data_IF_587803867650
#
_entry.id   IF_587803867650
#
_cell.length_a   1.000
_cell.length_b   1.000
_cell.length_c   1.000
_cell.angle_alpha   90.00
_cell.angle_beta   90.00
_cell.angle_gamma   90.00
#
_symmetry.space_group_name_H-M   'P 1'
#
loop_
_entity.id
_entity.type
_entity.pdbx_description
1 polymer ?
#
# COMPACT_ATOMS: atom_id res chain seq x y z
N UNK A 1 22.40 -20.30 -21.79
CA UNK A 1 21.50 -20.23 -22.62
C UNK A 1 20.22 -21.17 -22.37
N UNK A 2 19.36 -20.90 -21.69
CA UNK A 2 18.83 -21.94 -20.95
C UNK A 2 17.42 -22.11 -22.48
N UNK A 3 17.88 -23.27 -22.54
CA UNK A 3 16.55 -23.48 -24.01
C UNK A 3 15.43 -23.89 -23.18
N UNK A 4 14.42 -23.12 -23.22
CA UNK A 4 13.18 -22.94 -22.13
C UNK A 4 12.34 -24.35 -22.96
N UNK A 5 12.16 -25.05 -22.08
CA UNK A 5 11.45 -25.82 -22.11
C UNK A 5 9.54 -25.58 -22.64
N UNK A 6 9.83 -24.56 -22.38
CA UNK A 6 8.19 -23.64 -22.76
C UNK A 6 8.14 -22.86 -23.85
N UNK A 7 6.83 -23.35 -24.62
CA UNK A 7 7.01 -22.15 -25.87
C UNK A 7 5.54 -21.54 -25.60
N UNK A 8 5.31 -20.38 -26.09
CA UNK A 8 4.09 -19.59 -26.47
C UNK A 8 3.40 -20.27 -27.69
N UNK A 9 2.12 -20.72 -26.59
CA UNK A 9 1.00 -21.56 -28.06
C UNK A 9 -0.19 -20.46 -27.73
N UNK A 10 -0.81 -20.35 -28.68
CA UNK A 10 -2.35 -19.79 -28.66
C UNK A 10 -3.48 -20.65 -27.50
N UNK A 11 -4.18 -20.01 -27.07
CA UNK A 11 -5.49 -20.51 -26.41
C UNK A 11 -6.15 -21.39 -27.50
N UNK A 12 -6.35 -20.71 -28.45
CA UNK A 12 -7.03 -21.64 -29.50
C UNK A 12 -6.37 -22.93 -29.77
N UNK A 13 -5.10 -22.88 -29.52
CA UNK A 13 -4.05 -24.24 -29.86
C UNK A 13 -4.51 -24.68 -28.59
N UNK A 14 -4.49 -24.40 -27.82
CA UNK A 14 -4.36 -25.45 -26.22
C UNK A 14 -6.22 -25.68 -26.20
N UNK A 15 -7.07 -25.09 -26.42
CA UNK A 15 -7.94 -25.49 -26.38
C UNK A 15 -7.83 -26.80 -27.15
N UNK A 16 -7.27 -27.01 -28.29
CA UNK A 16 -7.47 -27.78 -29.19
C UNK A 16 -6.91 -28.91 -29.12
N UNK A 17 -5.36 -28.77 -28.54
CA UNK A 17 -4.66 -30.26 -28.07
C UNK A 17 -4.80 -30.81 -27.06
N UNK A 18 -6.00 -29.88 -26.00
CA UNK A 18 -5.50 -29.94 -24.35
C UNK A 18 -7.15 -29.85 -24.10
N UNK A 19 -8.17 -30.63 -25.04
CA UNK A 19 -9.42 -30.67 -24.63
C UNK A 19 -10.00 -30.92 -23.35
N UNK A 20 -9.24 -31.37 -22.56
CA UNK A 20 -9.54 -31.87 -21.34
C UNK A 20 -9.56 -30.54 -20.19
N UNK A 21 -9.12 -29.75 -20.44
CA UNK A 21 -8.88 -28.89 -19.48
C UNK A 21 -10.14 -27.71 -19.80
N UNK A 22 -10.92 -28.42 -20.57
CA UNK A 22 -12.46 -27.23 -20.70
C UNK A 22 -13.05 -27.99 -19.67
N UNK A 23 -12.97 -28.83 -18.99
CA UNK A 23 -13.78 -29.78 -18.15
C UNK A 23 -13.43 -29.14 -16.85
N UNK A 24 -11.94 -28.45 -16.56
CA UNK A 24 -11.79 -27.77 -15.08
C UNK A 24 -12.53 -26.77 -14.84
N UNK A 25 -12.26 -26.25 -13.77
CA UNK A 25 -13.06 -25.25 -13.36
C UNK A 25 -12.39 -24.06 -13.50
N UNK A 26 -11.05 -23.78 -13.23
CA UNK A 26 -10.56 -22.74 -12.81
C UNK A 26 -10.18 -22.56 -14.58
N UNK A 27 -10.26 -23.03 -15.55
CA UNK A 27 -9.48 -22.78 -16.89
C UNK A 27 -10.68 -21.92 -17.16
N UNK A 28 -10.38 -20.74 -17.89
CA UNK A 28 -11.34 -19.43 -18.37
C UNK A 28 -12.33 -19.01 -17.38
N UNK A 29 -12.28 -18.81 -16.36
CA UNK A 29 -13.18 -19.09 -14.89
C UNK A 29 -13.89 -18.22 -15.22
N UNK A 30 -13.57 -16.93 -15.56
CA UNK A 30 -14.41 -15.62 -15.56
C UNK A 30 -14.77 -15.32 -17.24
N UNK A 31 -14.64 -16.49 -17.90
CA UNK A 31 -14.68 -15.96 -19.94
C UNK A 31 -14.63 -15.14 -20.11
N UNK A 32 -13.23 -14.48 -19.77
CA UNK A 32 -12.87 -13.16 -20.61
C UNK A 32 -11.40 -13.27 -21.44
N UNK A 33 -11.06 -14.72 -21.96
CA UNK A 33 -9.66 -15.16 -22.18
C UNK A 33 -10.29 -14.66 -24.36
N UNK A 34 -9.04 -14.59 -25.06
CA UNK A 34 -9.05 -14.15 -25.95
C UNK A 34 -8.31 -15.33 -27.13
N UNK A 35 -8.51 -16.27 -28.10
CA UNK A 35 -8.45 -17.37 -28.49
C UNK A 35 -7.10 -16.74 -29.38
N UNK A 36 -6.52 -15.75 -28.93
CA UNK A 36 -5.25 -15.24 -30.01
C UNK A 36 -4.54 -14.97 -28.71
N UNK A 37 -4.64 -15.16 -27.41
CA UNK A 37 -3.56 -14.75 -26.41
C UNK A 37 -3.43 -15.93 -26.23
N UNK A 38 -2.12 -16.41 -25.16
CA UNK A 38 -1.30 -17.05 -25.13
C UNK A 38 -1.15 -18.01 -23.57
N UNK A 39 -0.31 -19.35 -23.82
CA UNK A 39 -0.30 -19.73 -22.58
C UNK A 39 1.15 -19.99 -22.94
N UNK A 40 2.20 -20.25 -22.04
CA UNK A 40 3.05 -20.85 -21.71
C UNK A 40 3.22 -22.37 -21.38
N UNK A 41 3.75 -23.01 -22.75
CA UNK A 41 3.64 -24.69 -22.78
C UNK A 41 4.50 -25.31 -22.37
N UNK A 42 5.18 -26.58 -21.60
CA UNK A 42 5.33 -27.83 -22.04
C UNK A 42 5.32 -29.12 -21.81
N UNK A 43 5.45 -29.34 -23.09
CA UNK A 43 4.75 -30.91 -23.12
C UNK A 43 6.19 -31.99 -22.32
N UNK A 44 7.10 -31.86 -21.72
CA UNK A 44 8.34 -32.43 -21.26
C UNK A 44 8.56 -32.12 -19.53
N UNK A 45 8.85 -32.70 -18.77
CA UNK A 45 9.56 -32.43 -17.52
C UNK A 45 10.22 -31.24 -17.66
N UNK A 46 10.31 -30.30 -16.57
CA UNK A 46 10.88 -28.83 -16.72
C UNK A 46 11.73 -28.49 -15.17
N UNK A 47 12.97 -28.73 -15.60
CA UNK A 47 13.65 -28.40 -14.29
C UNK A 47 14.32 -26.65 -14.36
N UNK A 48 14.38 -26.16 -14.02
CA UNK A 48 14.40 -24.44 -13.34
C UNK A 48 15.42 -24.45 -12.64
N UNK A 49 16.41 -23.23 -12.61
CA UNK A 49 17.45 -22.99 -11.74
C UNK A 49 17.16 -21.71 -11.21
N UNK A 50 17.07 -21.32 -10.40
CA UNK A 50 16.41 -20.12 -9.66
C UNK A 50 14.91 -19.86 -9.48
N UNK A 51 14.18 -18.47 -8.57
CA UNK A 51 13.05 -18.51 -8.68
C UNK A 51 12.25 -18.67 -10.06
N UNK A 52 10.86 -18.90 -9.80
CA UNK A 52 10.15 -18.96 -11.30
C UNK A 52 8.92 -18.28 -10.71
N UNK A 53 8.73 -17.59 -11.36
CA UNK A 53 7.72 -16.26 -10.96
C UNK A 53 6.41 -16.50 -12.12
N UNK A 54 5.26 -16.75 -11.54
CA UNK A 54 4.01 -16.88 -11.44
C UNK A 54 3.33 -15.72 -12.44
N UNK A 55 3.37 -14.50 -11.52
CA UNK A 55 3.25 -13.39 -11.38
C UNK A 55 3.59 -12.26 -13.43
N UNK A 56 3.00 -12.70 -14.02
CA UNK A 56 3.42 -12.99 -15.54
C UNK A 56 2.83 -11.96 -15.89
N UNK A 57 1.89 -10.99 -15.41
CA UNK A 57 1.72 -9.39 -16.04
C UNK A 57 2.00 -8.58 -15.08
N UNK A 58 3.04 -8.47 -14.06
CA UNK A 58 3.86 -7.84 -13.37
C UNK A 58 5.09 -7.22 -14.27
N UNK A 59 4.93 -5.86 -14.25
CA UNK A 59 6.19 -5.43 -15.24
C UNK A 59 7.52 -5.55 -14.84
N UNK A 60 7.50 -5.99 -13.25
CA UNK A 60 9.03 -6.45 -12.30
C UNK A 60 9.33 -7.86 -12.92
N UNK A 61 8.73 -8.75 -13.83
CA UNK A 61 8.82 -9.58 -14.33
C UNK A 61 9.41 -9.97 -15.78
N UNK A 62 8.81 -9.23 -16.14
CA UNK A 62 8.78 -8.78 -17.91
C UNK A 62 9.95 -9.39 -18.32
N UNK A 63 11.28 -8.82 -17.66
CA UNK A 63 12.63 -8.97 -18.08
C UNK A 63 13.07 -10.22 -17.65
N UNK A 64 12.44 -11.18 -17.14
CA UNK A 64 12.93 -12.42 -16.49
C UNK A 64 12.24 -13.38 -17.94
N UNK A 65 10.74 -13.13 -17.72
CA UNK A 65 9.95 -13.49 -19.14
C UNK A 65 10.82 -13.01 -20.24
N UNK A 66 10.96 -12.31 -20.43
CA UNK A 66 11.49 -12.20 -21.68
C UNK A 66 13.40 -13.23 -21.78
N UNK A 67 14.06 -12.86 -20.46
CA UNK A 67 14.92 -14.10 -20.94
C UNK A 67 14.52 -15.70 -20.88
N UNK A 68 13.71 -15.66 -20.18
CA UNK A 68 12.88 -17.18 -20.38
C UNK A 68 12.79 -17.74 -21.35
N UNK A 69 12.24 -16.97 -22.44
CA UNK A 69 11.59 -17.40 -23.83
C UNK A 69 12.59 -16.64 -25.03
N UNK A 70 13.46 -16.15 -24.33
CA UNK A 70 15.02 -15.63 -25.37
C UNK A 70 14.13 -14.42 -26.55
N UNK A 71 13.29 -14.16 -26.24
CA UNK A 71 12.32 -12.85 -26.76
C UNK A 71 12.76 -11.36 -26.14
N UNK A 72 12.50 -10.90 -27.49
CA UNK A 72 12.82 -8.75 -27.11
C UNK A 72 11.68 -8.96 -26.03
N UNK A 73 12.29 -8.21 -24.91
CA UNK A 73 10.74 -7.18 -23.88
C UNK A 73 10.44 -6.54 -24.57
N UNK A 74 10.01 -6.11 -25.25
CA UNK A 74 8.84 -4.79 -26.21
C UNK A 74 7.79 -6.47 -26.20
N UNK A 75 8.03 -7.30 -27.13
CA UNK A 75 7.20 -8.26 -27.89
C UNK A 75 6.81 -8.77 -26.12
N UNK A 76 7.47 -9.31 -25.31
CA UNK A 76 6.50 -9.63 -23.71
C UNK A 76 5.58 -8.08 -23.31
N UNK A 77 5.89 -7.35 -23.34
CA UNK A 77 5.18 -6.12 -22.91
C UNK A 77 4.13 -6.15 -23.75
N UNK A 78 4.10 -6.72 -25.01
CA UNK A 78 3.02 -7.25 -25.87
C UNK A 78 1.88 -7.91 -25.64
N UNK A 79 2.57 -9.12 -25.47
CA UNK A 79 1.92 -10.70 -24.88
C UNK A 79 1.16 -10.75 -24.18
N UNK A 80 -0.14 -11.29 -24.23
CA UNK A 80 -0.80 -11.71 -22.96
C UNK A 80 -0.50 -13.02 -22.92
N UNK A 81 -0.37 -13.09 -21.52
CA UNK A 81 -0.08 -15.01 -21.18
C UNK A 81 -1.55 -15.12 -20.55
N UNK A 82 -1.81 -15.97 -20.30
CA UNK A 82 -2.94 -16.48 -19.81
C UNK A 82 -3.01 -17.43 -18.71
N UNK A 83 -1.78 -18.14 -19.10
CA UNK A 83 -1.92 -19.68 -18.62
C UNK A 83 -0.48 -19.78 -18.51
N UNK A 84 -0.17 -20.65 -18.02
CA UNK A 84 0.94 -21.72 -17.49
C UNK A 84 0.57 -23.46 -17.84
N UNK A 85 1.25 -24.16 -18.70
CA UNK A 85 0.67 -25.41 -18.72
C UNK A 85 1.96 -26.55 -18.88
N UNK A 86 2.17 -27.39 -17.71
CA UNK A 86 3.27 -28.28 -17.98
C UNK A 86 2.35 -29.70 -17.57
N UNK A 87 2.66 -30.15 -18.76
CA UNK A 87 2.32 -31.69 -19.07
C UNK A 87 3.45 -33.02 -18.62
N UNK A 88 3.83 -32.83 -17.38
CA UNK A 88 4.90 -33.51 -17.44
C UNK A 88 5.61 -33.27 -15.15
N UNK A 89 6.42 -33.22 -14.84
CA UNK A 89 7.15 -32.83 -13.77
C UNK A 89 7.86 -31.47 -13.90
N UNK A 90 7.55 -30.40 -12.57
CA UNK A 90 8.12 -29.69 -12.63
C UNK A 90 9.03 -29.42 -11.26
N UNK A 91 10.56 -28.90 -11.48
CA UNK A 91 11.28 -28.86 -10.70
C UNK A 91 11.84 -27.85 -10.94
N UNK A 92 12.08 -27.14 -9.66
CA UNK A 92 12.90 -25.41 -9.37
C UNK A 92 13.41 -25.70 -8.06
N UNK A 93 14.74 -25.43 -8.36
CA UNK A 93 15.91 -25.37 -7.05
C UNK A 93 15.54 -24.24 -6.28
N UNK A 94 14.76 -23.16 -6.51
CA UNK A 94 14.50 -22.21 -5.92
C UNK A 94 13.29 -21.76 -5.73
N UNK A 95 12.72 -20.72 -5.36
CA UNK A 95 10.84 -20.48 -5.19
C UNK A 95 10.24 -20.19 -6.31
N UNK A 96 9.02 -20.87 -5.94
CA UNK A 96 7.78 -20.76 -7.09
C UNK A 96 6.82 -19.70 -6.55
N UNK A 97 6.84 -18.28 -7.32
CA UNK A 97 6.23 -17.31 -6.36
C UNK A 97 5.13 -17.05 -7.66
N UNK A 98 4.19 -16.46 -7.25
CA UNK A 98 2.61 -15.91 -7.30
C UNK A 98 2.66 -15.12 -6.01
N UNK A 99 3.50 -14.08 -6.10
CA UNK A 99 3.36 -13.11 -4.69
C UNK A 99 2.09 -12.21 -5.33
N UNK A 100 1.20 -11.89 -6.59
CA UNK A 100 0.18 -10.87 -6.05
C UNK A 100 -1.03 -11.64 -5.78
N UNK A 101 -1.83 -11.01 -5.05
CA UNK A 101 -2.76 -11.40 -4.25
C UNK A 101 -3.89 -11.53 -5.10
N UNK A 102 -4.39 -10.78 -5.91
CA UNK A 102 -5.63 -10.32 -6.41
C UNK A 102 -5.92 -10.79 -7.74
N UNK A 103 -4.91 -11.31 -8.60
CA UNK A 103 -5.10 -11.86 -9.69
C UNK A 103 -3.58 -12.74 -10.20
N UNK A 104 -3.61 -13.26 -11.42
CA UNK A 104 -3.00 -14.34 -12.05
C UNK A 104 -3.14 -15.47 -12.83
N UNK A 105 -2.14 -15.53 -13.93
CA UNK A 105 -2.58 -16.93 -15.08
C UNK A 105 -3.46 -18.18 -14.40
N UNK A 106 -3.88 -18.34 -15.17
CA UNK A 106 -4.16 -19.98 -15.06
C UNK A 106 -3.17 -21.07 -15.02
N UNK A 107 -2.35 -21.90 -13.58
CA UNK A 107 -1.81 -22.47 -13.98
C UNK A 107 -1.91 -23.82 -13.61
N UNK A 108 -2.01 -25.17 -14.69
CA UNK A 108 -1.89 -26.13 -14.73
C UNK A 108 -1.04 -27.30 -14.76
N UNK A 109 -0.45 -28.27 -14.00
CA UNK A 109 0.67 -29.14 -13.79
C UNK A 109 0.59 -30.22 -13.90
N UNK A 110 0.40 -31.57 -15.05
CA UNK A 110 0.07 -32.50 -14.77
C UNK A 110 1.27 -33.44 -14.48
N UNK A 111 1.72 -33.37 -13.30
CA UNK A 111 2.47 -34.16 -12.42
C UNK A 111 3.07 -33.68 -11.26
N UNK A 112 4.52 -34.75 -10.87
CA UNK A 112 4.87 -33.53 -9.53
C UNK A 112 5.46 -32.20 -9.36
N UNK A 113 5.21 -31.96 -8.51
CA UNK A 113 6.34 -30.20 -8.12
C UNK A 113 7.05 -30.76 -7.50
N UNK A 114 8.57 -30.12 -7.23
CA UNK A 114 9.58 -30.18 -6.95
C UNK A 114 10.33 -28.85 -6.74
N UNK A 115 9.97 -27.88 -5.29
CA UNK A 115 10.61 -26.38 -4.96
C UNK A 115 11.49 -26.40 -3.74
N UNK A 116 12.29 -24.94 -3.56
CA UNK A 116 12.49 -25.09 -2.33
C UNK A 116 11.75 -24.50 -1.53
N UNK A 117 10.31 -23.77 -2.16
CA UNK A 117 9.17 -23.04 -1.48
C UNK A 117 8.20 -23.08 -2.38
N UNK A 118 7.01 -22.69 -2.18
CA UNK A 118 5.63 -22.83 -3.40
C UNK A 118 5.16 -21.45 -2.41
N UNK A 119 4.68 -19.93 -3.22
CA UNK A 119 3.78 -19.14 -2.53
C UNK A 119 3.17 -19.08 -3.68
N UNK A 120 1.90 -19.13 -3.22
CA UNK A 120 0.68 -18.97 -4.20
C UNK A 120 -0.67 -17.91 -3.57
N UNK A 121 -0.34 -16.67 -4.32
CA UNK A 121 -1.81 -15.75 -4.39
C UNK A 121 -2.71 -15.82 -5.33
N UNK A 122 -2.88 -14.99 -6.18
CA UNK A 122 -4.37 -14.79 -6.60
C UNK A 122 -4.72 -15.77 -8.28
N UNK A 123 -3.83 -16.36 -8.37
CA UNK A 123 -3.76 -17.17 -9.51
C UNK A 123 -4.53 -18.52 -9.32
N UNK A 124 -5.09 -19.43 -9.80
CA UNK A 124 -6.05 -20.39 -10.22
C UNK A 124 -4.89 -21.16 -10.26
N UNK A 125 -4.13 -22.11 -9.34
CA UNK A 125 -3.21 -23.16 -9.60
C UNK A 125 -3.86 -24.36 -9.53
N UNK A 126 -3.53 -25.60 -10.43
CA UNK A 126 -4.12 -26.92 -10.10
C UNK A 126 -2.69 -27.95 -10.48
N UNK A 127 -2.62 -28.40 -9.72
CA UNK A 127 -1.17 -29.66 -9.51
C UNK A 127 -2.14 -31.18 -9.36
N UNK A 128 -1.96 -31.66 -10.80
CA UNK A 128 -2.28 -32.78 -10.58
C UNK A 128 -1.69 -33.79 -10.03
N UNK A 129 -0.37 -33.97 -9.31
CA UNK A 129 0.46 -34.64 -8.58
C UNK A 129 1.15 -34.31 -7.56
N UNK A 130 1.97 -34.53 -6.84
CA UNK A 130 2.54 -34.24 -5.27
C UNK A 130 3.28 -33.10 -5.24
N UNK A 131 3.33 -32.19 -4.38
CA UNK A 131 4.02 -31.09 -3.96
C UNK A 131 4.70 -31.51 -2.92
N UNK A 132 6.55 -31.51 -3.54
CA UNK A 132 7.36 -31.54 -2.53
C UNK A 132 8.38 -29.88 -2.62
N UNK A 133 8.13 -29.71 -0.91
CA UNK A 133 8.84 -27.64 -0.98
C UNK A 133 9.96 -28.68 0.38
N UNK A 134 10.99 -28.21 -0.08
CA UNK A 134 11.97 -28.43 0.98
C UNK A 134 11.83 -27.57 2.12
N UNK A 135 11.26 -26.23 2.07
CA UNK A 135 10.70 -25.38 3.06
C UNK A 135 9.42 -25.21 3.47
N UNK A 136 8.33 -24.67 2.64
CA UNK A 136 7.18 -24.16 2.69
C UNK A 136 6.63 -23.77 1.79
N UNK A 137 5.24 -24.25 1.97
CA UNK A 137 4.20 -24.01 0.86
C UNK A 137 3.09 -22.96 1.80
N UNK A 138 3.01 -21.71 1.20
CA UNK A 138 2.36 -20.69 1.50
C UNK A 138 1.17 -20.22 0.26
N UNK A 139 0.04 -20.31 0.76
CA UNK A 139 -1.38 -19.93 -0.08
C UNK A 139 -2.15 -19.02 0.58
N UNK A 140 -1.58 -17.65 0.45
CA UNK A 140 -2.21 -16.22 0.96
C UNK A 140 -3.35 -15.92 0.24
N UNK A 141 -4.64 -15.15 0.58
CA UNK A 141 -5.42 -14.32 0.24
C UNK A 141 -6.64 -14.50 -0.26
N UNK A 142 -7.96 -14.22 -0.22
CA UNK A 142 -8.89 -15.22 -0.95
C UNK A 142 -9.37 -15.08 -2.45
N UNK A 143 -9.21 -13.82 -2.99
CA UNK A 143 -8.81 -14.11 -4.86
C UNK A 143 -8.24 -15.40 -5.30
N UNK A 144 -7.13 -15.86 -4.81
CA UNK A 144 -6.56 -17.17 -5.33
C UNK A 144 -7.18 -18.72 -5.07
N UNK A 145 -7.00 -19.45 -5.81
CA UNK A 145 -7.45 -21.08 -6.02
C UNK A 145 -5.78 -22.22 -5.71
N UNK A 146 -5.74 -23.14 -4.99
CA UNK A 146 -4.91 -23.81 -5.40
C UNK A 146 -5.52 -25.46 -5.04
N UNK A 147 -5.46 -26.41 -6.17
CA UNK A 147 -5.74 -27.63 -5.57
C UNK A 147 -4.43 -28.36 -6.19
N UNK A 148 -4.80 -29.54 -5.32
CA UNK A 148 -3.52 -30.56 -5.07
C UNK A 148 -4.24 -32.00 -5.35
N UNK A 149 -4.08 -32.72 -6.03
CA UNK A 149 -5.00 -33.74 -6.56
C UNK A 149 -3.68 -34.60 -5.35
N UNK A 150 -2.25 -35.10 -5.14
CA UNK A 150 -1.87 -35.33 -4.14
C UNK A 150 -1.25 -35.28 -2.79
N UNK A 151 -0.38 -35.27 -2.26
CA UNK A 151 0.20 -35.12 -1.39
C UNK A 151 0.84 -33.69 -1.44
N UNK A 152 0.72 -32.98 -0.46
CA UNK A 152 2.05 -31.71 -0.13
C UNK A 152 2.96 -31.89 1.40
N UNK A 153 4.29 -32.55 0.62
CA UNK A 153 4.73 -32.54 1.80
C UNK A 153 6.39 -31.47 1.58
N UNK A 154 6.27 -30.73 2.83
CA UNK A 154 6.43 -29.40 3.44
C UNK A 154 7.20 -29.83 4.99
N UNK A 155 7.98 -29.10 5.39
CA UNK A 155 8.41 -28.83 6.87
C UNK A 155 7.14 -27.85 7.16
N UNK A 156 6.80 -27.02 6.22
CA UNK A 156 5.66 -25.41 7.03
C UNK A 156 4.71 -26.05 6.10
N UNK A 157 3.63 -25.78 6.17
CA UNK A 157 2.04 -25.04 5.18
C UNK A 157 1.07 -24.44 5.97
N UNK A 158 0.96 -23.64 5.12
CA UNK A 158 0.29 -22.33 5.52
C UNK A 158 -0.88 -22.12 4.18
N UNK A 159 -1.92 -21.92 4.81
CA UNK A 159 -2.66 -21.70 3.89
C UNK A 159 -3.65 -20.38 5.00
N UNK A 160 -3.35 -19.31 4.43
CA UNK A 160 -3.72 -18.06 5.32
C UNK A 160 -5.16 -17.55 4.13
N UNK A 161 -6.44 -17.43 4.65
CA UNK A 161 -7.55 -16.71 3.80
C UNK A 161 -7.68 -17.07 2.38
N UNK A 162 -7.21 -18.42 1.73
CA UNK A 162 -6.65 -19.02 0.49
C UNK A 162 -7.71 -20.37 0.42
N UNK A 163 -8.24 -20.00 -1.00
CA UNK A 163 -8.93 -21.84 -1.55
C UNK A 163 -8.15 -22.07 -2.02
N UNK A 164 -7.86 -23.08 -0.33
CA UNK A 164 -6.90 -24.55 -0.63
C UNK A 164 -7.06 -25.57 -0.91
N UNK A 165 -6.89 -26.78 -1.65
CA UNK A 165 -8.00 -27.88 -1.61
C UNK A 165 -6.44 -28.56 -1.75
N UNK A 166 -6.49 -30.07 -0.92
CA UNK A 166 -5.67 -31.12 -1.45
C UNK A 166 -6.07 -32.80 -0.68
N UNK A 167 -5.06 -33.38 -1.29
CA UNK A 167 -4.92 -35.18 -1.49
C UNK A 167 -4.97 -35.47 0.34
N UNK A 168 -3.79 -35.00 0.22
CA UNK A 168 -3.10 -35.58 1.79
C UNK A 168 -1.87 -34.46 2.01
N UNK A 169 -2.00 -34.09 3.55
CA UNK A 169 -0.42 -33.11 3.94
C UNK A 169 0.44 -34.19 4.77
N UNK A 170 1.91 -33.91 4.90
CA UNK A 170 2.62 -34.43 5.17
C UNK A 170 3.75 -33.28 5.65
N UNK A 171 3.27 -32.66 6.88
CA UNK A 171 4.17 -31.43 7.15
C UNK A 171 5.12 -31.52 8.94
N UNK A 172 6.05 -31.92 8.85
CA UNK A 172 6.45 -32.42 10.28
C UNK A 172 7.04 -30.93 11.29
N UNK A 173 6.83 -29.70 10.61
CA UNK A 173 6.98 -28.37 11.77
C UNK A 173 5.87 -27.83 11.83
N UNK A 174 5.25 -27.28 11.18
CA UNK A 174 4.30 -26.52 11.09
C UNK A 174 3.03 -26.47 10.49
N UNK A 175 1.71 -26.63 10.25
CA UNK A 175 0.37 -26.63 9.65
C UNK A 175 -0.36 -25.39 10.27
N UNK A 176 -1.06 -24.60 9.26
CA UNK A 176 -1.95 -24.10 9.57
C UNK A 176 -3.22 -23.87 8.34
N UNK A 177 -4.16 -23.92 9.02
CA UNK A 177 -5.60 -23.39 7.76
C UNK A 177 -6.30 -22.73 8.48
N UNK A 178 -7.11 -21.31 8.30
CA UNK A 178 -8.20 -20.65 9.05
C UNK A 178 -9.11 -20.75 8.68
N UNK A 179 -9.06 -21.10 7.20
CA UNK A 179 -10.22 -20.93 6.26
C UNK A 179 -11.32 -22.32 6.47
N UNK A 180 -10.69 -23.37 6.64
CA UNK A 180 -11.15 -24.97 7.32
C UNK A 180 -10.66 -24.91 8.55
N UNK A 181 -10.74 -23.86 9.01
CA UNK A 181 -9.99 -23.96 11.11
C UNK A 181 -9.86 -25.34 11.18
N UNK A 182 -8.39 -25.82 10.36
CA UNK A 182 -7.72 -26.99 10.59
C UNK A 182 -6.46 -26.28 10.98
N UNK A 183 -6.07 -26.78 12.65
CA UNK A 183 -4.57 -26.86 12.78
C UNK A 183 -4.50 -26.74 14.34
N UNK A 184 -3.49 -27.54 15.05
CA UNK A 184 -3.04 -27.57 16.32
C UNK A 184 -3.49 -26.20 16.90
N UNK A 185 -4.13 -26.10 18.31
CA UNK A 185 -3.93 -25.18 18.67
C UNK A 185 -2.77 -24.39 19.11
N UNK A 186 -1.89 -24.97 19.01
CA UNK A 186 -0.18 -24.60 19.54
C UNK A 186 -0.04 -23.58 18.21
N UNK A 187 -0.28 -23.70 17.49
CA UNK A 187 -0.24 -23.35 15.80
C UNK A 187 -1.28 -21.70 16.30
N UNK A 188 -1.72 -21.85 16.61
CA UNK A 188 -3.09 -20.39 16.42
C UNK A 188 -2.39 -18.60 16.45
N UNK A 189 -3.04 -18.23 15.34
CA UNK A 189 -2.63 -17.12 14.90
C UNK A 189 -3.27 -16.04 15.81
N UNK A 190 -2.40 -14.67 16.26
CA UNK A 190 -3.40 -13.68 16.93
C UNK A 190 -3.96 -12.64 15.71
N UNK A 191 -4.78 -12.49 15.72
CA UNK A 191 -5.14 -11.17 15.04
C UNK A 191 -4.94 -10.02 15.91
N UNK A 192 -4.13 -8.80 15.32
CA UNK A 192 -4.06 -7.80 15.90
C UNK A 192 -4.98 -6.72 16.03
N UNK A 193 -5.58 -6.21 16.23
CA UNK A 193 -6.59 -4.72 16.01
C UNK A 193 -5.83 -3.96 16.01
N UNK A 194 -4.46 -3.30 16.65
CA UNK A 194 -4.47 -2.47 16.71
C UNK A 194 -3.46 -1.91 15.11
N UNK A 195 -3.33 -3.03 14.75
CA UNK A 195 -1.71 -2.70 13.73
C UNK A 195 -3.27 -3.18 12.00
N UNK A 196 -4.50 -4.05 12.61
CA UNK A 196 -5.30 -4.58 11.92
C UNK A 196 -4.26 -5.72 10.76
N UNK A 197 -3.70 -6.58 11.36
CA UNK A 197 -2.62 -7.09 10.51
C UNK A 197 -2.78 -8.74 11.60
N UNK A 198 -2.63 -10.07 10.81
CA UNK A 198 -2.57 -11.52 11.48
C UNK A 198 -1.05 -11.43 11.82
N UNK A 199 -1.15 -11.53 13.48
CA UNK A 199 0.49 -12.17 14.28
C UNK A 199 0.61 -13.58 14.14
N UNK A 200 1.66 -13.98 12.98
CA UNK A 200 2.50 -15.55 13.52
C UNK A 200 2.58 -15.84 14.78
N UNK A 201 2.02 -16.78 14.20
CA UNK A 201 2.10 -17.95 15.91
C UNK A 201 3.81 -18.29 16.25
N UNK A 202 3.77 -17.81 17.71
CA UNK A 202 5.29 -18.32 18.50
C UNK A 202 5.69 -19.58 17.92
N UNK A 203 4.76 -20.33 17.99
CA UNK A 203 5.17 -21.49 17.49
C UNK A 203 6.19 -21.89 16.04
N UNK A 204 5.71 -20.78 15.23
CA UNK A 204 6.15 -21.01 13.19
C UNK A 204 7.39 -19.68 13.81
N UNK A 205 7.45 -18.70 14.77
CA UNK A 205 8.31 -18.09 14.72
C UNK A 205 9.81 -19.14 15.36
N UNK A 206 9.57 -20.15 15.88
CA UNK A 206 10.42 -20.52 16.50
C UNK A 206 11.03 -21.49 15.69
N UNK A 207 10.98 -21.93 14.34
CA UNK A 207 11.15 -22.44 13.19
C UNK A 207 12.03 -21.69 12.29
N UNK A 208 11.81 -20.13 12.23
CA UNK A 208 12.20 -18.91 10.73
C UNK A 208 13.47 -18.76 11.70
N UNK A 209 14.61 -18.35 10.27
CA UNK A 209 16.08 -18.17 10.43
C UNK A 209 15.83 -16.59 11.32
N UNK A 210 14.93 -15.59 10.78
CA UNK A 210 14.68 -14.39 11.59
C UNK A 210 13.45 -14.53 12.53
N UNK A 211 13.93 -14.50 13.69
CA UNK A 211 12.67 -15.11 14.70
C UNK A 211 11.97 -13.26 14.79
N UNK A 212 12.45 -11.97 13.80
CA UNK A 212 11.86 -10.55 14.07
C UNK A 212 10.59 -10.81 13.08
N UNK A 213 10.39 -11.71 12.43
CA UNK A 213 9.09 -12.01 11.38
C UNK A 213 7.92 -12.34 12.12
N UNK A 214 6.92 -11.26 12.41
CA UNK A 214 6.01 -11.41 13.27
C UNK A 214 4.37 -11.07 12.45
N UNK A 215 3.95 -11.41 11.18
CA UNK A 215 3.13 -11.36 10.51
C UNK A 215 3.59 -11.92 8.85
N UNK A 216 2.55 -12.86 8.62
CA UNK A 216 2.49 -12.87 7.18
C UNK A 216 2.60 -12.70 6.04
N UNK A 217 2.45 -11.25 6.42
CA UNK A 217 3.16 -10.83 5.35
C UNK A 217 4.67 -10.28 5.31
N UNK A 218 4.80 -10.30 6.42
CA UNK A 218 6.49 -10.35 6.11
C UNK A 218 7.29 -11.47 5.69
N UNK A 219 6.39 -12.60 6.67
CA UNK A 219 6.73 -13.76 6.04
C UNK A 219 6.78 -14.21 4.39
N UNK A 220 5.59 -13.94 3.79
CA UNK A 220 5.25 -13.68 2.59
C UNK A 220 6.71 -12.68 1.79
N UNK A 221 6.65 -11.58 2.08
CA UNK A 221 7.98 -11.37 1.63
C UNK A 221 9.06 -11.42 1.44
N UNK A 222 9.90 -12.64 2.52
CA UNK A 222 10.58 -13.70 2.39
C UNK A 222 10.63 -14.12 1.23
N UNK A 223 9.76 -15.09 0.90
CA UNK A 223 9.13 -16.32 -0.32
C UNK A 223 9.52 -15.39 -1.12
N UNK A 224 8.46 -14.01 -1.63
CA UNK A 224 8.60 -13.37 -2.40
C UNK A 224 9.83 -13.10 -3.34
N UNK A 225 11.15 -12.81 -2.15
CA UNK A 225 12.76 -12.49 -2.64
C UNK A 225 13.61 -13.89 -2.96
N UNK A 226 12.21 -14.96 -2.68
CA UNK A 226 13.26 -16.40 -3.12
C UNK A 226 14.09 -16.47 -1.54
N UNK A 227 13.80 -16.24 -0.67
CA UNK A 227 14.55 -16.67 0.69
C UNK A 227 14.73 -18.07 1.36
N UNK A 228 15.38 -18.51 1.92
CA UNK A 228 15.48 -19.54 2.89
C UNK A 228 15.03 -18.66 4.27
N UNK A 229 14.17 -19.15 4.32
CA UNK A 229 12.89 -18.79 5.47
C UNK A 229 13.20 -19.55 7.05
N UNK A 230 13.42 -21.12 6.82
CA UNK A 230 14.10 -21.64 7.72
C UNK A 230 15.02 -21.70 8.67
N UNK A 231 15.10 -21.66 9.86
CA UNK A 231 16.91 -22.27 10.44
C UNK A 231 17.37 -23.49 9.62
N UNK A 232 16.60 -24.88 9.78
CA UNK A 232 17.23 -25.86 9.54
C UNK A 232 18.02 -25.74 8.13
N UNK A 233 17.39 -24.98 7.21
CA UNK A 233 17.86 -25.11 5.76
C UNK A 233 19.24 -24.03 5.92
N UNK A 234 19.73 -23.76 7.11
CA UNK A 234 20.91 -22.95 6.99
C UNK A 234 21.56 -22.17 6.17
N UNK A 235 20.76 -20.76 5.63
CA UNK A 235 21.05 -19.58 4.71
C UNK A 235 21.94 -19.26 5.25
N UNK A 236 23.04 -18.63 3.76
CA UNK A 236 24.07 -17.42 4.10
C UNK A 236 23.81 -16.57 4.80
N UNK A 237 24.94 -16.22 6.03
CA UNK A 237 24.42 -14.94 6.30
C UNK A 237 24.58 -13.61 5.28
N UNK A 238 23.38 -12.66 6.14
CA UNK A 238 23.07 -11.60 5.43
C UNK A 238 24.24 -10.61 5.63
N UNK A 239 24.71 -9.65 4.79
CA UNK A 239 25.56 -8.64 5.17
C UNK A 239 24.95 -7.18 5.90
N UNK A 240 25.34 -6.08 5.71
CA UNK A 240 24.61 -5.31 6.16
C UNK A 240 24.15 -4.46 5.00
N UNK A 241 25.21 -4.63 3.66
CA UNK A 241 24.75 -4.03 2.09
C UNK A 241 23.15 -5.01 1.91
N UNK A 242 23.31 -5.83 2.10
CA UNK A 242 21.85 -6.63 2.00
C UNK A 242 20.73 -5.91 2.69
N UNK A 243 21.03 -5.77 3.76
CA UNK A 243 20.13 -4.79 4.71
C UNK A 243 19.31 -3.31 4.58
N UNK A 244 20.64 -2.87 4.21
CA UNK A 244 20.86 -1.45 3.62
C UNK A 244 19.57 -1.45 2.36
N UNK A 245 20.38 -2.33 1.31
CA UNK A 245 19.19 -2.03 -0.31
C UNK A 245 17.94 -2.90 0.26
N UNK A 246 17.68 -3.70 0.86
CA UNK A 246 15.85 -3.93 1.32
C UNK A 246 15.60 -2.72 1.96
N UNK A 247 15.82 -2.14 3.27
CA UNK A 247 15.48 -0.99 3.50
C UNK A 247 15.38 0.02 2.62
N UNK A 248 16.05 0.57 1.82
CA UNK A 248 15.66 1.40 0.47
C UNK A 248 15.11 1.24 0.26
N UNK A 249 14.64 -0.45 -0.21
CA UNK A 249 13.53 -0.49 -1.30
C UNK A 249 12.55 -0.51 -0.59
N UNK A 250 11.82 -0.98 0.69
CA UNK A 250 10.98 -0.83 1.31
C UNK A 250 11.10 -0.54 2.79
N UNK A 251 11.09 0.79 3.19
CA UNK A 251 11.10 1.76 4.68
C UNK A 251 10.58 0.10 5.72
N UNK A 252 9.39 -0.40 5.76
CA UNK A 252 8.92 -1.31 6.79
C UNK A 252 9.76 -2.79 6.72
N UNK A 253 10.16 -3.27 5.86
CA UNK A 253 11.51 -4.11 6.25
C UNK A 253 12.46 -3.92 7.53
N UNK A 254 12.54 -2.46 8.10
CA UNK A 254 13.03 -2.06 9.33
C UNK A 254 12.77 -2.78 10.33
N UNK A 255 11.47 -3.16 10.30
CA UNK A 255 11.08 -4.29 11.33
C UNK A 255 11.74 -5.31 11.39
N UNK A 256 12.19 -5.89 10.42
CA UNK A 256 12.90 -7.57 10.58
C UNK A 256 14.23 -7.07 10.59
N UNK A 257 15.04 -6.03 10.65
CA UNK A 257 16.61 -6.15 10.89
C UNK A 257 17.12 -6.33 11.93
N UNK A 258 17.70 -7.58 12.04
CA UNK A 258 18.27 -8.00 13.40
C UNK A 258 19.00 -6.52 13.84
N UNK A 259 19.31 -6.87 15.25
CA UNK A 259 19.82 -5.68 16.11
C UNK A 259 21.30 -5.27 15.92
N UNK A 260 21.97 -6.31 15.11
CA UNK A 260 23.34 -6.13 15.08
C UNK A 260 23.56 -5.22 13.70
N UNK A 261 22.54 -5.27 12.60
CA UNK A 261 22.47 -4.22 11.57
C UNK A 261 21.57 -3.30 11.38
N UNK A 262 20.78 -3.13 12.37
CA UNK A 262 20.18 -1.82 12.81
C UNK A 262 20.78 -0.77 13.47
N UNK A 263 21.26 -0.14 12.77
CA UNK A 263 22.49 0.84 13.13
C UNK A 263 21.59 1.99 13.01
N UNK A 264 22.08 3.32 13.44
CA UNK A 264 22.11 4.32 13.20
C UNK A 264 21.91 4.79 12.09
N UNK A 265 22.76 4.44 11.22
CA UNK A 265 22.29 5.29 9.86
C UNK A 265 21.69 4.59 8.61
N UNK A 266 21.35 3.23 9.21
CA UNK A 266 19.84 2.84 8.30
C UNK A 266 18.96 2.99 8.74
N UNK A 267 18.69 3.50 9.98
CA UNK A 267 17.20 3.99 10.38
C UNK A 267 17.67 5.62 9.89
N UNK A 268 18.28 6.14 9.79
CA UNK A 268 18.33 7.73 9.14
C UNK A 268 18.31 7.77 7.68
N UNK A 269 18.40 6.33 6.95
CA UNK A 269 18.80 5.98 5.92
C UNK A 269 16.69 5.78 5.46
N UNK A 270 15.81 5.63 6.43
CA UNK A 270 14.77 4.97 6.48
C UNK A 270 14.11 6.16 6.66
N UNK A 271 14.64 6.81 7.53
CA UNK A 271 13.77 7.96 7.94
C UNK A 271 13.56 9.36 7.16
N UNK A 272 14.75 9.61 6.28
CA UNK A 272 15.53 10.33 4.96
C UNK A 272 14.26 9.90 3.94
N UNK A 273 13.32 8.80 3.97
CA UNK A 273 12.85 8.38 2.98
C UNK A 273 11.63 8.84 3.19
N UNK A 274 11.26 7.97 4.39
CA UNK A 274 9.84 8.57 5.40
C UNK A 274 10.01 8.88 6.74
N UNK A 275 8.80 9.88 6.70
CA UNK A 275 8.85 9.88 8.85
C UNK A 275 7.92 8.04 9.09
N UNK A 276 7.24 7.63 8.10
CA UNK A 276 6.55 6.68 8.30
C UNK A 276 7.59 5.50 9.06
N UNK A 277 8.55 5.44 8.66
CA UNK A 277 9.83 4.24 9.26
C UNK A 277 10.42 4.68 10.94
N UNK A 278 9.74 5.94 11.44
CA UNK A 278 9.75 6.55 13.01
C UNK A 278 9.77 5.13 13.96
N UNK A 279 8.28 4.49 13.32
CA UNK A 279 7.58 3.84 14.68
C UNK A 279 9.08 2.15 14.68
N UNK A 280 9.26 2.09 13.66
CA UNK A 280 10.42 0.64 13.53
C UNK A 280 11.63 1.37 13.92
N UNK A 281 12.18 2.73 14.27
CA UNK A 281 13.59 3.08 15.00
C UNK A 281 13.68 2.52 16.38
N UNK A 282 15.03 2.39 16.65
CA UNK A 282 15.36 1.77 18.19
C UNK A 282 15.18 3.42 18.81
N UNK A 283 14.41 3.48 20.40
CA UNK A 283 14.41 4.18 20.59
C UNK A 283 15.77 5.53 21.08
N UNK A 284 16.80 4.63 21.45
CA UNK A 284 17.97 5.36 21.51
C UNK A 284 18.34 6.43 20.85
N UNK A 285 17.72 5.72 19.44
CA UNK A 285 18.03 6.70 18.28
C UNK A 285 17.21 7.81 17.87
N UNK A 286 15.90 8.19 18.39
CA UNK A 286 14.77 8.90 18.18
C UNK A 286 15.10 10.02 19.27
N UNK A 287 15.63 11.27 18.81
CA UNK A 287 16.40 12.72 19.53
C UNK A 287 15.36 13.48 19.16
N UNK A 288 15.37 14.51 19.96
CA UNK A 288 14.81 16.28 19.44
C UNK A 288 15.30 16.28 18.25
N UNK A 289 16.26 16.53 17.96
CA UNK A 289 17.11 16.55 16.31
C UNK A 289 16.67 15.90 15.36
N UNK A 290 16.38 14.19 15.70
CA UNK A 290 15.74 13.41 14.54
C UNK A 290 14.64 14.25 14.53
N UNK A 291 13.30 14.53 15.18
CA UNK A 291 12.09 14.79 15.13
C UNK A 291 11.47 15.96 14.36
N UNK A 292 12.27 16.91 15.45
CA UNK A 292 12.07 18.05 14.23
C UNK A 292 13.07 18.34 12.89
N UNK A 293 13.83 17.32 12.91
CA UNK A 293 14.16 17.29 10.69
C UNK A 293 13.36 16.89 10.68
N UNK A 294 12.30 15.63 11.15
CA UNK A 294 11.40 15.24 9.77
C UNK A 294 10.22 16.34 10.20
N UNK A 295 10.42 16.46 10.76
CA UNK A 295 8.66 17.79 11.18
C UNK A 295 8.97 18.73 9.81
N UNK A 296 10.48 19.24 10.26
CA UNK A 296 10.47 20.38 9.04
C UNK A 296 10.41 19.94 7.81
N UNK A 297 11.11 18.96 7.49
CA UNK A 297 10.36 17.98 6.13
C UNK A 297 8.95 18.11 6.20
N UNK A 298 8.54 16.89 6.92
CA UNK A 298 6.46 17.06 6.39
C UNK A 298 5.73 17.39 7.74
N UNK A 299 5.63 18.03 7.96
CA UNK A 299 4.63 18.46 9.14
C UNK A 299 3.85 17.68 9.73
N UNK A 300 3.41 16.66 9.09
CA UNK A 300 2.24 15.58 9.08
C UNK A 300 3.54 14.41 9.70
N UNK A 301 4.29 14.63 9.89
CA UNK A 301 5.44 13.57 10.89
C UNK A 301 5.18 13.75 12.43
N UNK A 302 4.57 14.78 12.59
CA UNK A 302 4.06 14.77 14.34
C UNK A 302 3.14 13.97 14.63
N UNK A 303 2.66 13.10 13.74
CA UNK A 303 1.71 12.04 14.45
C UNK A 303 2.36 10.66 15.09
N UNK A 304 3.52 10.58 14.55
CA UNK A 304 4.05 9.22 14.29
C UNK A 304 5.34 9.52 15.62
N UNK A 305 5.91 11.20 16.04
CA UNK A 305 6.40 11.55 16.93
C UNK A 305 5.96 10.76 18.38
N UNK A 306 6.72 10.29 18.83
CA UNK A 306 6.66 9.99 20.59
C UNK A 306 6.76 11.05 21.46
N UNK A 307 5.82 10.97 22.14
CA UNK A 307 5.04 11.84 23.21
C UNK A 307 5.74 12.89 23.97
N UNK A 308 6.98 11.62 24.37
CA UNK A 308 7.99 12.64 25.10
C UNK A 308 8.65 13.37 24.07
N UNK A 309 8.66 14.17 23.30
CA UNK A 309 9.05 14.74 21.91
C UNK A 309 8.20 15.86 21.48
N UNK A 310 7.21 15.49 22.11
CA UNK A 310 6.36 16.29 21.19
C UNK A 310 6.68 17.81 22.16
N UNK A 311 6.54 19.01 21.72
CA UNK A 311 6.52 20.64 22.28
C UNK A 311 5.77 21.11 21.82
N UNK A 312 5.92 22.38 22.35
CA UNK A 312 5.24 23.45 21.90
C UNK A 312 5.98 23.97 20.68
N UNK A 313 7.35 24.25 20.53
CA UNK A 313 8.07 24.72 19.47
C UNK A 313 8.07 23.49 18.03
N UNK A 314 7.65 22.48 18.54
CA UNK A 314 7.95 21.24 17.70
C UNK A 314 6.46 20.98 16.76
N UNK A 315 5.34 21.70 18.03
CA UNK A 315 4.11 21.55 17.57
C UNK A 315 3.95 23.05 16.43
N UNK A 316 4.46 24.10 16.99
CA UNK A 316 4.71 25.25 15.87
C UNK A 316 5.39 25.16 14.77
N UNK A 317 6.62 24.42 14.95
CA UNK A 317 7.43 23.68 13.71
C UNK A 317 6.78 23.25 12.46
N UNK A 318 5.97 22.24 13.40
CA UNK A 318 4.88 21.62 12.42
C UNK A 318 3.74 22.22 11.77
N UNK A 319 3.37 22.86 12.30
CA UNK A 319 2.37 23.91 11.35
C UNK A 319 2.60 24.90 10.75
N UNK A 320 4.03 25.04 10.74
CA UNK A 320 4.89 26.12 9.54
C UNK A 320 5.24 25.28 8.73
N UNK A 321 5.16 23.88 8.87
CA UNK A 321 5.55 22.70 7.40
C UNK A 321 4.33 22.11 6.84
N UNK A 322 3.04 22.81 7.15
CA UNK A 322 1.67 22.35 6.96
C UNK A 322 1.44 21.06 7.67
N UNK A 323 1.01 20.81 8.45
CA UNK A 323 0.13 20.10 9.02
C UNK A 323 -1.22 20.10 9.25
N UNK A 324 -2.32 19.43 9.83
CA UNK A 324 -3.73 19.35 10.42
C UNK A 324 -3.51 19.60 11.78
N UNK A 325 -4.58 20.24 12.53
CA UNK A 325 -4.39 21.32 13.77
C UNK A 325 -5.21 19.74 14.57
N UNK A 326 -5.68 18.59 14.25
CA UNK A 326 -6.26 17.08 14.58
C UNK A 326 -4.73 16.61 15.23
N UNK A 327 -3.91 16.43 14.11
CA UNK A 327 -2.57 15.74 14.56
C UNK A 327 -2.11 16.12 15.40
N UNK A 328 -2.17 18.03 16.40
CA UNK A 328 -1.61 17.90 17.53
C UNK A 328 -2.21 18.03 18.68
N UNK A 329 -1.40 17.55 19.91
CA UNK A 329 -1.84 17.41 21.20
C UNK A 329 -2.95 18.51 21.60
N UNK A 330 -3.97 18.65 22.26
CA UNK A 330 -5.19 19.37 22.52
C UNK A 330 -4.11 20.39 23.38
N UNK A 331 -3.37 19.88 24.60
CA UNK A 331 -2.45 20.65 25.48
C UNK A 331 -1.57 21.96 25.25
N UNK A 332 -1.44 21.68 23.97
CA UNK A 332 -0.03 22.77 22.92
C UNK A 332 -1.08 24.06 21.97
N UNK A 333 -2.82 23.57 21.88
CA UNK A 333 -3.44 25.10 21.21
C UNK A 333 -3.14 26.12 21.89
N UNK A 334 -2.86 27.14 20.58
CA UNK A 334 -2.85 28.14 20.98
C UNK A 334 -3.59 28.74 19.59
N UNK A 335 -4.11 30.61 19.56
CA UNK A 335 -4.54 30.99 18.79
C UNK A 335 -3.76 31.02 17.39
N UNK A 336 -2.37 31.26 17.77
CA UNK A 336 -1.37 31.49 16.85
C UNK A 336 -1.06 30.35 15.90
N UNK A 337 -0.96 29.10 16.75
CA UNK A 337 -0.89 27.63 16.20
C UNK A 337 -1.62 27.57 15.13
N UNK A 338 -3.09 27.41 16.10
CA UNK A 338 -4.16 27.18 14.89
C UNK A 338 -4.00 28.12 13.51
N UNK A 339 -3.80 29.28 13.82
CA UNK A 339 -3.58 30.17 12.49
C UNK A 339 -2.74 30.28 11.71
N UNK A 340 -1.53 29.22 12.36
CA UNK A 340 -0.29 29.13 11.82
C UNK A 340 -0.91 27.59 10.38
N UNK A 341 -1.33 26.61 11.28
CA UNK A 341 -2.09 24.94 10.85
C UNK A 341 -2.67 25.81 9.50
N UNK A 342 -3.85 26.28 9.53
CA UNK A 342 -4.61 26.98 8.69
C UNK A 342 -4.05 27.21 7.45
N UNK A 343 -2.90 28.60 7.42
CA UNK A 343 -2.20 29.34 6.24
C UNK A 343 -1.34 28.59 5.94
N UNK A 344 -0.65 27.24 6.69
CA UNK A 344 0.43 26.49 5.77
C UNK A 344 -0.25 25.41 5.01
N UNK A 345 -1.43 24.54 5.40
CA UNK A 345 -2.03 23.29 5.41
C UNK A 345 -1.87 23.02 3.89
N UNK A 346 -1.34 22.15 3.54
CA UNK A 346 -1.56 21.46 1.76
C UNK A 346 -3.00 21.27 1.78
N UNK A 347 -4.00 20.72 2.98
CA UNK A 347 -5.49 20.85 2.55
C UNK A 347 -6.31 21.36 3.46
N UNK A 348 -7.56 21.57 2.88
CA UNK A 348 -8.49 22.37 3.13
C UNK A 348 -8.41 22.19 4.80
N UNK A 349 -8.43 22.94 5.83
CA UNK A 349 -8.22 23.22 7.32
C UNK A 349 -10.41 22.50 7.47
N UNK A 350 -10.62 21.31 8.52
CA UNK A 350 -11.50 21.70 9.16
C UNK A 350 -11.92 22.22 10.36
N UNK A 351 -12.63 23.10 10.09
CA UNK A 351 -12.71 24.46 11.59
C UNK A 351 -13.78 23.41 12.48
N UNK A 352 -14.28 21.95 12.64
CA UNK A 352 -14.81 21.22 13.58
C UNK A 352 -13.65 20.59 14.42
N UNK A 353 -12.82 20.82 13.82
CA UNK A 353 -11.09 20.39 14.66
C UNK A 353 -10.75 21.03 15.59
N UNK A 354 -11.33 22.49 15.66
CA UNK A 354 -10.95 23.52 16.20
C UNK A 354 -11.98 23.95 17.93
N UNK A 355 -11.47 23.81 18.93
CA UNK A 355 -12.38 23.87 20.11
C UNK A 355 -13.02 25.52 20.06
N UNK A 356 -13.89 25.63 20.74
CA UNK A 356 -15.22 26.57 20.52
C UNK A 356 -14.61 28.17 21.14
N UNK A 357 -13.49 27.13 22.35
CA UNK A 357 -12.94 29.17 22.91
C UNK A 357 -11.62 29.86 21.80
N UNK A 358 -11.26 28.86 20.76
CA UNK A 358 -10.45 29.56 19.82
C UNK A 358 -11.22 29.54 18.37
N UNK A 359 -12.71 29.55 18.20
CA UNK A 359 -13.66 29.85 17.07
C UNK A 359 -13.51 31.92 17.28
N UNK A 360 -12.14 32.55 16.96
CA UNK A 360 -12.05 33.98 16.93
C UNK A 360 -12.26 34.04 15.52
N UNK A 361 -13.25 35.51 15.41
CA UNK A 361 -13.18 36.28 14.14
C UNK A 361 -11.93 36.08 13.45
N UNK A 362 -10.85 36.34 14.11
CA UNK A 362 -9.49 36.68 12.93
C UNK A 362 -9.37 35.01 12.40
N UNK A 363 -9.15 33.98 13.29
CA UNK A 363 -9.30 32.87 12.94
C UNK A 363 -10.43 31.90 11.82
N UNK A 364 -11.74 32.83 11.73
CA UNK A 364 -12.79 32.59 10.38
C UNK A 364 -12.62 33.58 9.66
N UNK A 365 -11.72 34.67 9.70
CA UNK A 365 -10.98 35.49 8.62
C UNK A 365 -10.64 34.71 7.50
N UNK A 366 -9.23 34.20 8.61
CA UNK A 366 -8.34 33.61 7.37
C UNK A 366 -9.24 31.95 6.79
N UNK A 367 -9.96 31.33 7.86
CA UNK A 367 -10.35 30.28 7.62
C UNK A 367 -11.23 30.25 6.00
N UNK A 368 -11.93 31.30 5.84
CA UNK A 368 -12.16 31.90 4.55
C UNK A 368 -11.34 32.20 3.55
N UNK A 369 -10.40 32.97 3.97
CA UNK A 369 -9.29 33.34 2.80
C UNK A 369 -8.61 31.72 2.15
N UNK A 370 -8.31 30.73 2.94
CA UNK A 370 -7.46 29.62 2.61
C UNK A 370 -8.70 28.69 1.74
N UNK A 371 -9.89 28.32 1.77
CA UNK A 371 -10.63 27.65 1.27
C UNK A 371 -11.80 28.09 1.43
N UNK A 372 -12.48 27.08 0.75
CA UNK A 372 -14.10 26.88 0.29
C UNK A 372 -15.22 27.30 2.01
N UNK A 373 -14.85 27.38 2.77
CA UNK A 373 -15.20 27.72 4.07
C UNK A 373 -16.77 27.21 4.05
N UNK A 374 -16.70 25.80 4.09
CA UNK A 374 -17.67 25.06 3.39
C UNK A 374 -18.46 25.17 5.41
N UNK A 375 -18.15 24.73 6.56
CA UNK A 375 -18.27 24.59 7.29
C UNK A 375 -18.81 25.92 8.28
N UNK A 376 -18.20 27.18 7.40
CA UNK A 376 -18.23 28.63 7.80
C UNK A 376 -20.15 29.02 8.68
N UNK A 377 -20.99 28.87 8.07
CA UNK A 377 -22.25 29.01 8.54
C UNK A 377 -22.39 28.48 10.10
N UNK A 378 -21.83 27.17 10.07
CA UNK A 378 -22.63 26.07 11.47
C UNK A 378 -21.52 26.86 12.31
N UNK A 379 -20.34 27.07 12.05
CA UNK A 379 -19.30 27.42 12.92
C UNK A 379 -19.61 28.58 13.33
N UNK A 380 -20.03 29.76 12.77
CA UNK A 380 -20.61 30.94 13.26
C UNK A 380 -22.16 31.15 13.95
N UNK A 381 -23.08 30.37 14.16
CA UNK A 381 -23.80 29.85 14.63
C UNK A 381 -23.66 28.99 15.13
N UNK A 382 -22.77 28.18 15.79
CA UNK A 382 -22.62 27.70 17.47
C UNK A 382 -21.84 28.44 18.50
N UNK A 383 -20.91 29.21 17.56
CA UNK A 383 -20.12 30.22 18.66
C UNK A 383 -20.55 31.45 18.63
N UNK A 384 -22.16 31.80 18.07
CA UNK A 384 -22.57 33.76 18.00
C UNK A 384 -22.03 34.54 17.47
N UNK A 385 -20.90 34.12 16.27
CA UNK A 385 -20.46 35.01 15.26
C UNK A 385 -21.05 35.50 14.38
N UNK A 386 -20.90 36.91 13.80
CA UNK A 386 -22.21 37.11 12.42
C UNK A 386 -21.04 36.30 11.38
N UNK A 387 -21.65 36.01 10.79
CA UNK A 387 -21.30 35.51 9.45
C UNK A 387 -20.81 36.76 8.25
N UNK A 388 -21.78 37.94 8.36
CA UNK A 388 -21.64 38.73 7.62
C UNK A 388 -20.30 39.62 7.90
N UNK A 389 -20.55 40.07 9.05
CA UNK A 389 -19.04 40.98 9.64
C UNK A 389 -17.91 40.55 9.70
N UNK A 390 -17.69 38.72 9.84
CA UNK A 390 -16.83 38.10 9.11
C UNK A 390 -16.43 38.71 7.27
N UNK A 391 -17.32 37.97 6.55
CA UNK A 391 -17.24 38.42 5.29
C UNK A 391 -16.58 39.32 4.69
N UNK A 392 -17.36 40.68 5.11
CA UNK A 392 -16.83 41.84 5.19
C UNK A 392 -15.62 42.04 5.72
N UNK A 393 -15.47 41.65 6.85
CA UNK A 393 -13.52 42.07 7.32
C UNK A 393 -12.76 41.09 6.23
N UNK A 394 -13.29 39.90 5.30
CA UNK A 394 -11.87 39.34 4.06
C UNK A 394 -12.62 39.89 3.22
N UNK A 395 -13.68 40.74 3.12
CA UNK A 395 -13.62 41.52 1.43
C UNK A 395 -12.68 43.01 1.95
N UNK A 396 -12.63 42.99 3.26
CA UNK A 396 -11.67 44.81 3.42
C UNK A 396 -10.21 44.62 3.59
N UNK A 397 -9.79 43.22 3.59
CA UNK A 397 -8.63 42.77 3.45
C UNK A 397 -7.82 42.96 1.96
N UNK A 398 -8.23 42.30 1.12
CA UNK A 398 -7.55 42.43 -0.36
C UNK A 398 -8.55 42.31 -1.49
N UNK A 399 -8.66 42.46 -2.51
CA UNK A 399 -9.49 42.44 -3.41
C UNK A 399 -9.42 41.15 -4.39
N UNK A 400 -8.32 40.78 -4.21
CA UNK A 400 -7.58 38.64 -4.48
C UNK A 400 -9.03 37.75 -3.50
N UNK A 401 -9.17 38.08 -2.49
CA UNK A 401 -9.92 37.53 -1.41
C UNK A 401 -11.33 37.53 -1.90
N UNK A 402 -11.89 38.25 -2.82
CA UNK A 402 -13.20 38.26 -3.66
C UNK A 402 -13.70 36.79 -4.47
N UNK A 403 -12.68 35.78 -4.50
CA UNK A 403 -12.66 34.75 -5.17
C UNK A 403 -12.99 33.36 -4.22
N UNK A 404 -12.69 33.64 -3.22
CA UNK A 404 -12.93 33.12 -2.28
C UNK A 404 -14.50 33.32 -1.33
N UNK A 405 -14.67 34.18 -1.36
CA UNK A 405 -15.90 35.31 -0.55
C UNK A 405 -17.09 34.88 -1.59
N UNK A 406 -17.18 35.01 -2.81
CA UNK A 406 -18.13 35.51 -3.92
C UNK A 406 -18.48 33.77 -4.10
N UNK A 407 -17.18 32.35 -4.38
CA UNK A 407 -16.99 31.59 -4.67
C UNK A 407 -17.83 30.67 -4.09
N UNK A 408 -18.03 30.86 -2.60
CA UNK A 408 -18.82 30.17 -1.67
C UNK A 408 -20.21 30.78 -0.80
N UNK A 409 -20.15 32.23 -0.61
CA UNK A 409 -20.66 32.79 0.32
C UNK A 409 -21.34 34.10 -0.55
N UNK A 410 -21.70 34.03 -1.65
CA UNK A 410 -22.38 34.76 -2.22
C UNK A 410 -23.71 35.05 -2.43
N UNK A 411 -24.44 36.19 -1.70
CA UNK A 411 -25.02 36.91 -1.48
C UNK A 411 -25.45 38.32 -1.63
N UNK A 412 -26.57 38.88 -1.93
CA UNK A 412 -27.40 40.15 -2.59
C UNK A 412 -26.43 41.00 -1.37
N UNK A 413 -26.35 41.14 -0.04
CA UNK A 413 -25.78 42.14 0.90
C UNK A 413 -23.98 41.85 0.50
N UNK A 414 -23.57 41.06 0.59
CA UNK A 414 -22.08 40.74 0.43
C UNK A 414 -21.33 41.23 -0.90
N UNK A 415 -21.82 41.11 -1.80
CA UNK A 415 -21.45 41.99 -3.16
C UNK A 415 -21.61 43.05 -3.06
N UNK A 416 -23.10 44.06 -2.72
CA UNK A 416 -23.16 45.38 -2.73
C UNK A 416 -21.77 46.07 -1.48
N UNK A 417 -21.59 45.21 -0.80
CA UNK A 417 -20.44 45.64 0.03
C UNK A 417 -19.07 45.76 -0.79
N UNK A 418 -18.68 44.81 -1.14
CA UNK A 418 -17.93 44.54 -1.88
C UNK A 418 -18.01 45.55 -3.66
N UNK A 419 -18.80 45.89 -4.01
CA UNK A 419 -18.99 47.21 -4.63
C UNK A 419 -18.60 48.10 -3.52
N UNK A 420 -19.05 48.81 -2.94
CA UNK A 420 -19.04 49.58 -2.01
C UNK A 420 -17.61 50.32 -2.03
N UNK A 421 -16.85 48.94 -1.83
CA UNK A 421 -15.08 48.94 -1.26
C UNK A 421 -14.46 49.25 -2.56
N UNK A 422 -14.69 48.31 -3.67
CA UNK A 422 -14.12 48.41 -4.78
C UNK A 422 -14.52 48.50 -6.40
N UNK A 423 -16.06 49.02 -6.56
CA UNK A 423 -16.37 49.55 -7.26
C UNK A 423 -15.82 51.22 -7.87
N UNK A 424 -14.87 51.17 -7.91
CA UNK A 424 -14.02 52.96 -7.62
C UNK A 424 -12.96 52.88 -9.17
N UNK A 425 -12.46 54.14 -9.73
CA UNK A 425 -11.78 54.39 -10.50
C UNK A 425 -9.97 53.64 -10.54
N UNK A 426 -10.12 53.38 -9.35
CA UNK A 426 -8.43 52.58 -8.65
C UNK A 426 -8.51 51.13 -9.43
N UNK A 427 -9.80 50.60 -8.90
CA UNK A 427 -10.37 49.31 -8.51
C UNK A 427 -10.65 48.71 -9.67
N UNK A 428 -11.15 49.63 -10.95
CA UNK A 428 -11.61 49.22 -11.91
C UNK A 428 -11.78 48.13 -12.67
N UNK A 429 -10.12 48.42 -13.10
CA UNK A 429 -9.85 47.19 -13.86
C UNK A 429 -10.07 45.27 -13.46
N UNK A 430 -9.56 45.66 -12.48
CA UNK A 430 -9.90 44.12 -11.34
C UNK A 430 -11.45 43.98 -11.25
N UNK A 431 -12.04 44.48 -10.18
CA UNK A 431 -13.58 44.96 -9.83
C UNK A 431 -14.76 44.20 -11.07
N UNK A 432 -14.03 44.96 -12.53
CA UNK A 432 -15.01 44.29 -13.85
C UNK A 432 -14.75 42.75 -14.06
N UNK A 433 -13.39 42.18 -13.98
CA UNK A 433 -13.28 40.84 -13.81
C UNK A 433 -14.24 40.21 -13.26
N UNK A 434 -14.64 40.25 -11.70
CA UNK A 434 -14.66 39.79 -10.63
C UNK A 434 -16.57 39.73 -11.24
N UNK A 435 -16.97 40.96 -11.56
CA UNK A 435 -18.51 41.03 -12.14
C UNK A 435 -19.16 40.18 -12.93
N UNK A 436 -18.04 39.57 -14.27
CA UNK A 436 -18.01 39.36 -15.57
C UNK A 436 -17.90 37.66 -14.98
N UNK A 437 -16.60 36.97 -14.05
CA UNK A 437 -16.93 36.21 -13.81
C UNK A 437 -17.89 35.42 -12.68
N UNK A 438 -18.43 35.82 -12.14
CA UNK A 438 -19.74 35.47 -11.01
C UNK A 438 -21.61 36.57 -11.87
N UNK A 439 -20.90 36.88 -13.21
CA UNK A 439 -22.29 36.92 -13.65
C UNK A 439 -23.64 36.44 -13.05
N UNK A 440 -23.40 34.80 -13.36
CA UNK A 440 -24.15 34.14 -13.28
C UNK A 440 -25.01 34.04 -12.07
N UNK A 441 -23.96 34.43 -11.30
CA UNK A 441 -24.69 34.44 -9.75
C UNK A 441 -25.50 35.68 -9.54
N UNK A 442 -24.63 36.89 -10.15
CA UNK A 442 -25.37 38.41 -9.94
C UNK A 442 -26.83 37.81 -10.54
N UNK A 443 -27.00 37.09 -11.80
CA UNK A 443 -28.58 37.22 -12.81
C UNK A 443 -29.29 36.30 -11.76
N UNK A 444 -28.74 35.57 -10.58
CA UNK A 444 -29.63 34.48 -9.86
C UNK A 444 -29.93 35.49 -8.62
N UNK A 445 -29.47 36.47 -8.12
CA UNK A 445 -30.08 37.52 -6.98
C UNK A 445 -30.61 38.99 -7.84
N UNK A 446 -30.87 38.94 -8.76
CA UNK A 446 -31.14 39.77 -9.22
C UNK A 446 -30.65 41.20 -9.59
N UNK A 447 -29.58 41.58 -9.43
CA UNK A 447 -28.47 42.08 -10.12
C UNK A 447 -27.77 42.29 -10.95
#
# INVERSE_FOLDING_TARGET
>A
MHNSAFKLITIKEVKSQYPFLLDHEGFDYFEEWEDQDFFLVSNEDVIYEGDFYLDLYEDKEKKWLSNLLNLPLKEIEKTRIEGVLINGNFSVNGTIINAEGDYGPYIFINGNVTCQSLLLGGSYVEIMGNVKAKEMVMTSYNHGNFKCSGIIEAPVFIVEDHYTTFGERKNDLFYYNDKANDYDSKNDCEYDEEFDEDSISIELRKHLENPLIATFEELKRELERGELVLRQSNPQPKTYEYWQNRVKSNYRDLKVVPPQFKTKELCELALNNTFHALPFVNEEFITAEVCEKLVEKDGFAIQKIPSQFITQELCLKAAESGTLISLIPHDFYSEELILTTFKNGKHQPDINDVPSEFITESLLEEYVKIGKGLWLDKACKENGKDKISILKRVIDSEIINLDAVFGNHFSKEVFEYAASVYDNVQNEAEWNKYVEKYKHKLERIGL
#
